data_IF_685045674217
#
_entry.id   IF_685045674217
#
_cell.length_a   1.000
_cell.length_b   1.000
_cell.length_c   1.000
_cell.angle_alpha   90.00
_cell.angle_beta   90.00
_cell.angle_gamma   90.00
#
_symmetry.space_group_name_H-M   'P 1'
#
loop_
_entity.id
_entity.type
_entity.pdbx_description
1 polymer ?
2 non-polymer ?
3 water ?
#
# COMPACT_ATOMS: atom_id res chain seq x y z
N UNK A 8 -6.73 -9.09 11.33
CA UNK A 8 -6.37 -7.64 11.28
C UNK A 8 -6.03 -7.17 9.86
N UNK A 9 -6.23 -5.89 9.62
CA UNK A 9 -6.01 -5.30 8.31
C UNK A 9 -4.56 -4.98 8.05
N UNK A 10 -3.76 -4.97 9.11
CA UNK A 10 -2.33 -4.70 8.96
C UNK A 10 -1.58 -5.37 10.09
N UNK A 11 -0.29 -5.54 9.90
CA UNK A 11 0.58 -5.95 10.98
C UNK A 11 1.93 -5.28 10.83
N UNK A 12 2.52 -4.92 11.94
CA UNK A 12 3.93 -4.54 11.93
C UNK A 12 4.80 -5.75 11.64
N UNK A 13 5.94 -5.50 11.00
CA UNK A 13 7.00 -6.50 10.90
C UNK A 13 8.32 -6.03 11.51
N UNK A 14 8.58 -4.73 11.57
CA UNK A 14 9.83 -4.23 12.10
C UNK A 14 9.66 -2.75 12.35
N UNK A 15 10.67 -2.11 12.92
CA UNK A 15 10.61 -0.65 13.05
C UNK A 15 10.29 -0.06 11.68
N UNK A 16 9.27 0.80 11.63
CA UNK A 16 8.93 1.55 10.43
C UNK A 16 8.49 0.72 9.24
N UNK A 17 8.07 -0.52 9.48
CA UNK A 17 7.72 -1.41 8.37
C UNK A 17 6.56 -2.30 8.73
N UNK A 18 5.59 -2.36 7.82
CA UNK A 18 4.30 -3.01 8.07
C UNK A 18 3.86 -3.75 6.82
N UNK A 19 3.01 -4.76 7.00
CA UNK A 19 2.28 -5.39 5.91
C UNK A 19 0.82 -4.99 6.04
N UNK A 20 0.24 -4.57 4.94
CA UNK A 20 -1.12 -4.03 4.92
C UNK A 20 -1.94 -4.82 3.92
N UNK A 21 -3.10 -5.32 4.34
CA UNK A 21 -3.99 -6.01 3.44
C UNK A 21 -4.54 -5.04 2.40
N UNK A 22 -4.61 -5.49 1.15
CA UNK A 22 -5.14 -4.70 0.05
C UNK A 22 -6.54 -4.14 0.32
N UNK A 23 -7.34 -4.91 1.06
CA UNK A 23 -8.71 -4.48 1.35
C UNK A 23 -8.82 -3.32 2.35
N UNK A 24 -7.73 -2.97 3.03
CA UNK A 24 -7.77 -1.87 3.98
C UNK A 24 -8.17 -0.61 3.26
N UNK A 25 -9.11 0.13 3.82
CA UNK A 25 -9.51 1.39 3.22
C UNK A 25 -8.40 2.43 3.33
N UNK A 26 -8.25 3.27 2.31
CA UNK A 26 -7.31 4.38 2.37
C UNK A 26 -7.60 5.22 3.62
N UNK A 27 -8.87 5.52 3.88
CA UNK A 27 -9.20 6.32 5.05
C UNK A 27 -8.78 5.64 6.37
N UNK A 28 -8.93 4.32 6.44
CA UNK A 28 -8.48 3.53 7.60
C UNK A 28 -6.96 3.60 7.75
N UNK A 29 -6.25 3.44 6.64
CA UNK A 29 -4.80 3.54 6.63
C UNK A 29 -4.36 4.91 7.18
N UNK A 30 -4.97 6.00 6.71
CA UNK A 30 -4.60 7.31 7.20
C UNK A 30 -4.85 7.48 8.68
N UNK A 31 -5.96 6.94 9.17
CA UNK A 31 -6.28 7.02 10.60
C UNK A 31 -5.24 6.26 11.44
N UNK A 32 -4.92 5.04 11.02
CA UNK A 32 -3.97 4.21 11.76
C UNK A 32 -2.56 4.79 11.75
N UNK A 33 -2.12 5.22 10.57
CA UNK A 33 -0.72 5.61 10.37
C UNK A 33 -0.43 7.10 10.37
N UNK A 34 -1.47 7.93 10.55
CA UNK A 34 -1.29 9.38 10.59
C UNK A 34 -0.73 9.93 9.27
N UNK A 35 -1.27 9.43 8.17
CA UNK A 35 -0.81 9.82 6.85
C UNK A 35 -1.89 10.61 6.13
N UNK A 36 -1.54 11.07 4.92
CA UNK A 36 -2.35 12.01 4.16
C UNK A 36 -2.58 11.53 2.72
N UNK A 37 -2.75 10.22 2.55
CA UNK A 37 -3.05 9.71 1.23
C UNK A 37 -4.45 10.06 0.80
N UNK A 38 -4.62 10.42 -0.47
CA UNK A 38 -5.95 10.70 -1.01
C UNK A 38 -5.96 10.31 -2.47
N UNK A 39 -7.07 9.75 -2.93
CA UNK A 39 -7.26 9.40 -4.33
C UNK A 39 -8.76 9.30 -4.61
N UNK A 40 -9.26 10.06 -5.59
CA UNK A 40 -10.68 10.02 -5.89
C UNK A 40 -11.09 8.72 -6.58
N UNK A 41 -12.31 8.28 -6.28
CA UNK A 41 -12.93 7.12 -6.92
C UNK A 41 -12.23 5.79 -6.65
N UNK A 42 -11.36 5.77 -5.64
CA UNK A 42 -10.64 4.57 -5.23
C UNK A 42 -10.73 4.54 -3.73
N UNK A 43 -11.09 3.40 -3.16
CA UNK A 43 -11.31 3.34 -1.72
C UNK A 43 -10.32 2.49 -0.93
N UNK A 44 -9.66 1.53 -1.58
CA UNK A 44 -8.80 0.60 -0.87
C UNK A 44 -7.33 0.82 -1.19
N UNK A 45 -6.47 0.29 -0.31
CA UNK A 45 -5.03 0.37 -0.53
C UNK A 45 -4.56 -0.43 -1.72
N UNK A 46 -5.23 -1.54 -2.02
CA UNK A 46 -4.92 -2.27 -3.27
C UNK A 46 -5.19 -1.40 -4.50
N UNK A 47 -6.35 -0.75 -4.53
CA UNK A 47 -6.71 0.12 -5.64
C UNK A 47 -5.76 1.29 -5.71
N UNK A 48 -5.38 1.83 -4.56
CA UNK A 48 -4.45 2.95 -4.49
C UNK A 48 -3.13 2.60 -5.18
N UNK A 49 -2.51 1.51 -4.74
CA UNK A 49 -1.19 1.19 -5.25
C UNK A 49 -1.21 0.78 -6.72
N UNK A 50 -2.19 -0.02 -7.11
CA UNK A 50 -2.33 -0.41 -8.51
C UNK A 50 -2.46 0.83 -9.40
N UNK A 51 -3.32 1.76 -9.00
CA UNK A 51 -3.55 2.98 -9.76
C UNK A 51 -2.25 3.79 -9.83
N UNK A 52 -1.57 3.94 -8.70
CA UNK A 52 -0.35 4.74 -8.66
C UNK A 52 0.76 4.13 -9.52
N UNK A 53 0.90 2.81 -9.49
CA UNK A 53 1.91 2.12 -10.30
C UNK A 53 1.61 2.25 -11.78
N UNK A 54 0.33 2.21 -12.13
CA UNK A 54 -0.13 2.33 -13.51
C UNK A 54 -0.14 1.02 -14.29
N UNK A 55 0.37 -0.05 -13.66
CA UNK A 55 0.46 -1.37 -14.30
C UNK A 55 0.30 -2.40 -13.20
N UNK A 56 -0.39 -3.51 -13.52
CA UNK A 56 -0.56 -4.61 -12.56
C UNK A 56 0.70 -5.48 -12.57
N UNK A 57 1.36 -5.63 -11.42
CA UNK A 57 2.55 -6.47 -11.34
C UNK A 57 2.23 -7.96 -11.60
N UNK A 58 3.18 -8.67 -12.22
CA UNK A 58 3.20 -10.15 -12.34
C UNK A 58 3.28 -10.74 -10.92
N UNK A 59 2.73 -11.93 -10.71
CA UNK A 59 2.96 -12.62 -9.44
C UNK A 59 4.47 -12.75 -9.26
N UNK A 60 4.95 -12.39 -8.08
CA UNK A 60 6.36 -12.45 -7.76
C UNK A 60 7.12 -11.17 -8.05
N UNK A 61 6.49 -10.24 -8.77
CA UNK A 61 7.12 -8.95 -9.07
C UNK A 61 6.70 -7.94 -8.03
N UNK A 62 7.66 -7.18 -7.50
CA UNK A 62 7.43 -6.34 -6.33
C UNK A 62 7.83 -4.88 -6.55
N UNK A 63 7.14 -4.19 -7.46
CA UNK A 63 7.44 -2.79 -7.69
C UNK A 63 6.96 -1.94 -6.51
N UNK A 64 7.47 -0.72 -6.45
CA UNK A 64 7.12 0.19 -5.38
C UNK A 64 6.72 1.56 -5.91
N UNK A 65 5.98 2.27 -5.06
CA UNK A 65 5.57 3.65 -5.30
C UNK A 65 5.90 4.43 -4.04
N UNK A 66 6.60 5.55 -4.21
CA UNK A 66 6.94 6.40 -3.08
C UNK A 66 6.07 7.65 -3.10
N UNK A 67 5.64 8.08 -1.92
CA UNK A 67 4.82 9.27 -1.79
C UNK A 67 5.09 9.84 -0.40
N UNK A 68 5.52 11.10 -0.32
CA UNK A 68 5.89 11.69 0.97
C UNK A 68 6.97 10.86 1.62
N UNK A 69 6.83 10.51 2.90
CA UNK A 69 7.89 9.68 3.51
C UNK A 69 7.57 8.20 3.51
N UNK A 70 6.61 7.80 2.68
CA UNK A 70 6.14 6.41 2.60
C UNK A 70 6.65 5.74 1.31
N UNK A 71 6.99 4.45 1.43
CA UNK A 71 7.20 3.63 0.26
C UNK A 71 6.23 2.45 0.35
N UNK A 72 5.45 2.27 -0.71
CA UNK A 72 4.46 1.18 -0.80
C UNK A 72 4.96 0.18 -1.84
N UNK A 73 5.03 -1.08 -1.45
CA UNK A 73 5.51 -2.12 -2.35
C UNK A 73 4.43 -3.16 -2.53
N UNK A 74 4.27 -3.67 -3.74
CA UNK A 74 3.33 -4.74 -4.00
C UNK A 74 3.97 -6.04 -3.53
N UNK A 75 3.61 -6.49 -2.34
CA UNK A 75 4.30 -7.62 -1.72
C UNK A 75 3.78 -8.97 -2.19
N UNK A 76 2.46 -9.08 -2.35
CA UNK A 76 1.84 -10.34 -2.75
C UNK A 76 0.69 -10.10 -3.67
N UNK A 77 0.78 -10.71 -4.85
CA UNK A 77 -0.30 -10.75 -5.84
C UNK A 77 -0.97 -12.11 -5.81
N UNK A 78 -2.28 -12.11 -5.99
CA UNK A 78 -3.02 -13.35 -6.24
C UNK A 78 -3.71 -13.15 -7.58
N UNK A 79 -3.10 -13.69 -8.63
CA UNK A 79 -3.51 -13.31 -9.98
C UNK A 79 -3.31 -11.81 -10.11
N UNK A 80 -4.33 -11.12 -10.60
CA UNK A 80 -4.21 -9.67 -10.74
C UNK A 80 -4.68 -8.89 -9.52
N UNK A 81 -5.07 -9.59 -8.45
CA UNK A 81 -5.42 -8.94 -7.21
C UNK A 81 -4.20 -8.65 -6.36
N UNK A 82 -4.07 -7.40 -5.91
CA UNK A 82 -3.03 -7.04 -4.96
C UNK A 82 -3.50 -7.40 -3.56
N UNK A 83 -2.96 -8.47 -3.04
CA UNK A 83 -3.37 -9.03 -1.74
C UNK A 83 -2.77 -8.28 -0.55
N UNK A 84 -1.45 -8.07 -0.63
CA UNK A 84 -0.72 -7.51 0.51
C UNK A 84 0.26 -6.49 0.02
N UNK A 85 0.29 -5.34 0.70
CA UNK A 85 1.28 -4.29 0.47
C UNK A 85 2.31 -4.32 1.57
N UNK A 86 3.56 -4.01 1.25
CA UNK A 86 4.53 -3.68 2.27
C UNK A 86 4.64 -2.16 2.33
N UNK A 87 4.71 -1.63 3.54
CA UNK A 87 4.83 -0.20 3.73
C UNK A 87 6.03 0.12 4.59
N UNK A 88 6.93 0.97 4.07
CA UNK A 88 7.99 1.51 4.88
C UNK A 88 7.82 2.99 5.10
N UNK A 89 8.06 3.42 6.32
CA UNK A 89 8.02 4.84 6.69
C UNK A 89 9.42 5.38 6.89
N UNK A 90 9.69 6.54 6.30
CA UNK A 90 10.97 7.23 6.43
C UNK A 90 10.83 8.54 7.18
N UNK A 91 11.97 9.12 7.55
CA UNK A 91 12.02 10.43 8.18
C UNK A 91 12.35 11.48 7.13
X LIG B 1 -0.25 -17.81 -10.45
X LIG C 1 7.77 -6.60 -15.33
X LIG D 1 3.58 -14.91 -13.83
X LIG E 1 12.31 -2.96 4.62
#
# INVERSE_FOLDING_TARGET
SNADEVENLYTQVADNEYLVQGRMLIDEFNEVFETDLHMSDVDTMAGYLITALGTIPDEGEKPSFEVGNIKLTAEEMEGTRLLVLRVHFYDEE
ZN ZN
ZN ZN
ZN ZN
ZN ZN
#
